data_IF_976822923903
#
_entry.id   IF_976822923903
#
_cell.length_a   1.000
_cell.length_b   1.000
_cell.length_c   1.000
_cell.angle_alpha   90.00
_cell.angle_beta   90.00
_cell.angle_gamma   90.00
#
_symmetry.space_group_name_H-M   'P 1'
#
loop_
_entity.id
_entity.type
_entity.pdbx_description
1 polymer ?
#
# COMPACT_ATOMS: atom_id res chain seq x y z
N UNK A 1 -12.05 6.29 3.94
CA UNK A 1 -11.26 6.56 5.54
C UNK A 1 -9.91 7.61 4.85
N UNK A 2 -10.37 8.76 5.39
CA UNK A 2 -9.93 10.15 4.86
C UNK A 2 -9.72 10.75 3.61
N UNK A 3 -11.62 10.23 3.03
CA UNK A 3 -11.58 10.08 1.74
C UNK A 3 -10.95 9.84 0.50
N UNK A 4 -10.19 8.92 0.71
CA UNK A 4 -8.95 8.47 -0.16
C UNK A 4 -9.54 7.72 -1.16
N UNK A 5 -9.54 8.01 -2.63
CA UNK A 5 -9.57 6.82 -3.19
C UNK A 5 -9.21 6.15 -3.91
N UNK A 6 -9.41 5.21 -4.75
CA UNK A 6 -8.24 4.30 -5.18
C UNK A 6 -7.72 5.12 -6.74
N UNK A 7 -7.86 5.85 -7.08
CA UNK A 7 -7.57 6.64 -7.91
C UNK A 7 -6.44 7.64 -7.39
N UNK A 8 -6.73 7.81 -6.16
CA UNK A 8 -5.27 8.91 -5.18
C UNK A 8 -4.31 7.95 -5.34
N UNK A 9 -4.44 6.21 -4.95
CA UNK A 9 -3.18 5.64 -4.24
C UNK A 9 -3.01 4.93 -5.44
N UNK A 10 -3.30 4.95 -6.30
CA UNK A 10 -2.76 4.38 -8.02
C UNK A 10 -1.96 5.60 -8.31
N UNK A 11 -2.08 6.76 -8.44
CA UNK A 11 -1.68 8.35 -8.76
C UNK A 11 -0.27 7.84 -7.94
N UNK A 12 -0.45 7.85 -6.58
CA UNK A 12 0.32 7.86 -5.56
C UNK A 12 1.68 6.62 -5.78
N UNK A 13 1.33 5.69 -6.64
CA UNK A 13 1.85 4.22 -7.34
C UNK A 13 2.94 4.97 -8.39
N UNK A 14 1.96 5.60 -9.17
CA UNK A 14 2.74 5.60 -10.73
C UNK A 14 3.33 7.08 -11.14
N UNK A 15 3.25 7.35 -10.44
CA UNK A 15 3.61 8.98 -10.66
C UNK A 15 5.19 8.83 -10.14
N UNK A 16 6.48 9.97 -11.14
CA UNK A 16 7.69 10.01 -11.17
C UNK A 16 8.06 9.77 -9.36
N UNK A 17 8.95 8.70 -9.03
CA UNK A 17 9.03 8.33 -7.78
C UNK A 17 7.64 8.19 -6.85
N UNK A 18 7.33 6.99 -7.12
CA UNK A 18 6.12 6.65 -6.85
C UNK A 18 6.12 5.42 -5.83
N UNK A 19 4.94 5.03 -4.83
CA UNK A 19 5.55 4.46 -3.76
C UNK A 19 5.60 3.29 -4.38
N UNK A 20 6.75 2.32 -3.33
CA UNK A 20 7.08 0.93 -3.55
C UNK A 20 6.62 0.17 -2.31
N UNK A 21 6.12 0.65 -1.55
CA UNK A 21 5.76 0.13 -0.13
C UNK A 21 4.28 0.89 0.53
N UNK A 22 3.46 0.45 1.26
CA UNK A 22 2.59 0.87 2.29
C UNK A 22 2.72 2.08 3.10
N UNK A 23 3.79 2.25 3.60
CA UNK A 23 4.27 3.77 4.44
C UNK A 23 4.52 4.59 3.29
N UNK A 24 4.98 4.61 1.63
CA UNK A 24 5.32 4.83 0.51
C UNK A 24 4.08 5.62 0.25
N UNK A 25 2.65 4.77 0.44
CA UNK A 25 1.38 5.19 -0.11
C UNK A 25 1.02 6.16 1.07
N UNK A 26 0.64 5.56 2.33
CA UNK A 26 0.87 6.41 3.69
C UNK A 26 0.66 7.96 3.88
N UNK A 27 2.42 7.87 3.20
CA UNK A 27 2.82 9.37 3.67
C UNK A 27 2.26 10.08 2.13
N UNK A 28 2.18 9.70 0.98
CA UNK A 28 1.44 10.31 -0.40
C UNK A 28 0.07 10.78 0.07
N UNK A 29 -0.68 10.00 0.49
CA UNK A 29 -1.93 9.95 0.45
C UNK A 29 -3.08 9.45 1.79
N UNK A 30 -2.45 9.50 2.57
CA UNK A 30 -2.88 8.83 3.95
C UNK A 30 -3.78 7.91 4.33
N UNK A 31 -3.69 7.03 3.08
CA UNK A 31 -3.98 5.81 3.42
C UNK A 31 -3.77 5.17 4.84
N UNK A 32 -4.91 4.60 5.27
CA UNK A 32 -4.86 4.04 6.85
C UNK A 32 -4.61 5.07 7.72
N UNK A 33 -4.46 6.00 7.78
CA UNK A 33 -4.27 7.52 8.76
C UNK A 33 -5.66 7.34 9.90
N UNK A 34 -6.81 6.88 8.84
CA UNK A 34 -8.16 7.17 9.76
C UNK A 34 -8.35 6.72 11.28
N UNK A 35 -9.12 6.58 11.86
CA UNK A 35 -9.36 6.01 13.34
C UNK A 35 -9.17 4.35 13.26
N UNK A 36 -9.37 3.45 12.28
CA UNK A 36 -9.42 2.42 12.21
C UNK A 36 -7.76 2.03 11.86
N UNK A 37 -6.79 2.60 11.83
CA UNK A 37 -5.48 2.43 11.85
C UNK A 37 -5.16 1.72 10.95
N UNK A 38 -5.50 1.67 9.91
CA UNK A 38 -5.79 0.62 8.68
C UNK A 38 -5.98 -0.42 8.70
N UNK A 39 -6.80 -0.85 9.53
CA UNK A 39 -6.76 -2.26 10.03
C UNK A 39 -8.26 -2.92 8.88
N UNK A 40 -8.54 -1.87 8.16
CA UNK A 40 -9.63 -2.42 6.82
C UNK A 40 -9.00 -2.09 5.75
N UNK A 41 -8.48 -1.05 5.26
CA UNK A 41 -7.54 -0.79 3.64
C UNK A 41 -6.61 -0.95 3.89
N UNK A 42 -5.81 -1.44 4.50
CA UNK A 42 -4.26 -1.99 4.14
C UNK A 42 -4.73 -3.30 3.23
N UNK A 43 -5.47 -4.27 3.19
CA UNK A 43 -5.15 -5.62 2.71
C UNK A 43 -5.80 -4.97 0.83
N UNK A 44 -6.96 -4.30 0.74
CA UNK A 44 -6.77 -3.43 -0.81
C UNK A 44 -5.74 -2.29 -1.08
N UNK A 45 -5.28 -1.64 0.16
CA UNK A 45 -3.83 -0.81 -0.85
C UNK A 45 -2.58 -1.93 -0.96
N UNK A 46 -2.61 -2.82 -0.32
CA UNK A 46 -1.94 -4.20 -0.77
C UNK A 46 -1.69 -4.43 -2.18
N UNK A 47 -3.21 -5.06 -2.45
CA UNK A 47 -3.15 -5.76 -3.93
C UNK A 47 -3.28 -4.58 -4.71
N UNK A 48 -3.98 -3.49 -4.67
CA UNK A 48 -3.59 -1.93 -5.47
C UNK A 48 -2.16 -2.00 -5.71
N UNK A 49 -1.73 -2.02 -4.47
CA UNK A 49 -0.01 -1.91 -5.23
C UNK A 49 0.86 -3.22 -5.43
N UNK A 50 0.52 -4.31 -5.36
CA UNK A 50 0.69 -5.56 -6.54
C UNK A 50 0.21 -5.37 -8.19
N UNK A 51 -0.85 -4.81 -7.83
CA UNK A 51 -1.33 -4.95 -9.35
C UNK A 51 -0.15 -3.98 -10.21
N UNK A 52 -0.02 -2.69 -9.42
CA UNK A 52 0.50 -1.75 -10.81
C UNK A 52 1.48 -1.83 -10.69
N UNK A 53 2.49 -2.19 -9.60
CA UNK A 53 4.12 -2.63 -9.57
C UNK A 53 4.44 -4.13 -10.00
N UNK A 54 3.39 -4.83 -10.43
CA UNK A 54 3.44 -6.33 -10.61
C UNK A 54 4.32 -7.00 -10.29
N UNK A 55 4.14 -6.66 -8.87
CA UNK A 55 4.73 -7.86 -7.43
C UNK A 55 3.86 -8.47 -7.51
N UNK A 56 3.79 -9.99 -6.29
CA UNK A 56 3.43 -10.74 -5.69
C UNK A 56 3.19 -9.98 -4.19
N UNK A 57 1.97 -10.39 -4.16
CA UNK A 57 1.50 -9.62 -2.46
C UNK A 57 2.27 -9.47 -1.14
N UNK A 58 3.19 -11.37 -1.38
CA UNK A 58 3.88 -11.43 -0.71
C UNK A 58 5.32 -10.34 -0.44
N UNK A 59 5.48 -9.43 -1.69
CA UNK A 59 6.60 -9.04 -1.95
C UNK A 59 6.72 -7.85 -1.55
N UNK A 60 5.27 -7.18 -1.12
CA UNK A 60 4.75 -6.33 -0.37
C UNK A 60 5.15 -5.69 0.54
N UNK A 61 5.98 -4.68 0.99
CA UNK A 61 7.06 -4.50 2.34
C UNK A 61 5.99 -3.14 3.00
N UNK A 62 6.00 -3.35 4.21
CA UNK A 62 6.08 -2.20 5.04
C UNK A 62 6.69 -0.70 4.89
N UNK A 63 8.25 -0.83 4.75
CA UNK A 63 8.68 0.31 4.62
C UNK A 63 10.18 0.04 4.00
N UNK A 64 10.20 -0.95 4.38
CA UNK A 64 11.88 -1.59 3.98
C UNK A 64 12.03 -3.05 3.09
N UNK A 65 12.75 -3.42 2.58
CA UNK A 65 13.27 -4.82 2.09
C UNK A 65 13.11 -5.69 3.63
N UNK A 66 12.67 -6.88 3.33
CA UNK A 66 12.45 -7.56 4.77
C UNK A 66 11.20 -7.26 5.46
N UNK A 67 10.51 -6.16 5.57
CA UNK A 67 9.37 -5.76 6.14
C UNK A 67 8.04 -6.31 5.79
N UNK A 68 7.98 -7.43 4.85
CA UNK A 68 7.08 -7.94 4.35
C UNK A 68 5.86 -8.76 5.24
N UNK A 69 4.94 -8.22 4.74
CA UNK A 69 3.22 -8.06 6.12
C UNK A 69 2.77 -9.60 5.55
N UNK A 70 2.53 -10.23 4.51
CA UNK A 70 2.22 -11.23 4.02
C UNK A 70 3.64 -12.51 4.18
N UNK A 71 3.82 -13.40 5.45
CA UNK A 71 4.51 -14.24 5.25
C UNK A 71 4.12 -15.77 5.55
N UNK A 72 4.07 -17.18 4.30
CA UNK A 72 3.35 -17.81 4.97
C UNK A 72 2.33 -18.66 3.95
N UNK A 73 2.85 -19.49 3.36
CA UNK A 73 1.71 -20.35 2.54
C UNK A 73 0.98 -20.93 2.83
N UNK A 74 -0.25 -21.21 3.26
CA UNK A 74 -0.97 -22.73 3.91
C UNK A 74 -1.21 -23.46 2.90
#
# INVERSE_FOLDING_TARGET
CEGVSEGEIVDAITRTLGAVSLDGIKRRVRAGMGRCQAGFCAPKTMEILARETDRKLEDICKNRPGSNIVTGHK
#
